data_IF_759948823348
#
_entry.id   IF_759948823348
#
_cell.length_a   1.000
_cell.length_b   1.000
_cell.length_c   1.000
_cell.angle_alpha   90.00
_cell.angle_beta   90.00
_cell.angle_gamma   90.00
#
_symmetry.space_group_name_H-M   'P 1'
#
loop_
_entity.id
_entity.type
_entity.pdbx_description
1 polymer ?
#
# COMPACT_ATOMS: atom_id res chain seq x y z
N UNK A 1 -47.19 -16.25 -3.81
CA UNK A 1 -46.74 -15.05 -4.92
C UNK A 1 -46.11 -14.16 -3.81
N UNK A 2 -45.00 -14.24 -3.45
CA UNK A 2 -44.02 -13.60 -2.43
C UNK A 2 -43.51 -12.70 -3.52
N UNK A 3 -43.25 -11.51 -3.46
CA UNK A 3 -42.61 -10.54 -4.01
C UNK A 3 -40.51 -10.68 -3.75
N UNK A 4 -40.11 -10.80 -4.46
CA UNK A 4 -38.97 -10.92 -4.72
C UNK A 4 -38.11 -9.54 -4.89
N UNK A 5 -37.65 -8.95 -3.43
CA UNK A 5 -36.94 -8.02 -3.55
C UNK A 5 -35.88 -7.73 -4.37
N UNK A 6 -35.83 -7.35 -5.82
CA UNK A 6 -34.68 -7.10 -6.38
C UNK A 6 -33.91 -5.80 -5.81
N UNK A 7 -32.82 -6.68 -5.03
CA UNK A 7 -31.64 -6.05 -4.82
C UNK A 7 -30.74 -5.39 -5.75
N UNK A 8 -31.24 -3.80 -5.93
CA UNK A 8 -30.39 -3.33 -7.16
C UNK A 8 -29.54 -2.88 -6.20
N UNK A 9 -28.09 -3.22 -7.35
CA UNK A 9 -26.67 -3.03 -6.77
C UNK A 9 -26.83 -1.66 -7.67
N UNK A 10 -26.44 -0.34 -7.36
CA UNK A 10 -26.36 1.15 -7.45
C UNK A 10 -25.02 1.53 -7.31
N UNK A 11 -23.92 1.59 -8.46
CA UNK A 11 -22.89 2.56 -7.80
C UNK A 11 -23.22 3.71 -7.66
N UNK A 12 -22.13 3.87 -6.07
CA UNK A 12 -22.02 5.15 -5.29
C UNK A 12 -20.59 5.65 -5.42
N UNK A 13 -20.57 6.70 -5.94
CA UNK A 13 -19.63 7.85 -5.91
C UNK A 13 -19.21 7.98 -4.20
N UNK A 14 -18.05 8.06 -3.58
CA UNK A 14 -17.64 8.83 -2.29
C UNK A 14 -16.96 9.47 -2.38
N UNK A 15 -17.42 10.98 -1.98
CA UNK A 15 -16.04 11.42 -1.23
C UNK A 15 -15.03 11.68 -0.52
N UNK A 16 -14.52 12.37 -0.84
CA UNK A 16 -12.87 12.00 -0.10
C UNK A 16 -12.86 12.06 1.74
N UNK A 17 -14.37 13.26 2.11
CA UNK A 17 -14.71 13.59 3.62
C UNK A 17 -15.46 12.32 3.64
N UNK A 18 -16.48 11.60 2.92
CA UNK A 18 -17.09 10.46 3.22
C UNK A 18 -16.45 8.80 3.64
N UNK A 19 -15.01 9.04 2.65
CA UNK A 19 -13.87 7.92 2.66
C UNK A 19 -13.79 7.52 4.03
N UNK A 20 -13.40 8.90 5.05
CA UNK A 20 -13.04 9.33 6.46
C UNK A 20 -13.48 9.29 7.35
N UNK A 21 -14.79 9.17 6.93
CA UNK A 21 -15.69 9.21 7.93
C UNK A 21 -15.76 8.00 8.89
N UNK A 22 -15.92 8.24 10.44
CA UNK A 22 -15.91 7.30 11.58
C UNK A 22 -16.88 6.29 11.05
N UNK A 23 -16.31 5.04 11.36
CA UNK A 23 -17.23 3.54 11.32
C UNK A 23 -17.78 3.39 13.20
N UNK A 24 -19.23 3.08 12.83
CA UNK A 24 -19.82 2.56 14.34
C UNK A 24 -19.70 1.27 14.48
N UNK A 25 -19.89 0.66 15.75
CA UNK A 25 -19.81 -0.37 16.12
C UNK A 25 -20.65 -1.51 15.24
N UNK A 26 -22.59 -0.69 15.30
CA UNK A 26 -23.04 -1.47 14.48
C UNK A 26 -23.17 -0.81 13.33
N UNK A 27 -23.47 -1.07 11.94
CA UNK A 27 -23.40 -0.45 10.93
C UNK A 27 -24.46 0.57 10.00
N UNK A 28 -23.64 1.46 10.16
CA UNK A 28 -24.89 2.39 9.90
C UNK A 28 -25.57 2.91 10.64
N UNK A 29 -25.61 2.81 12.30
CA UNK A 29 -26.22 3.38 13.34
C UNK A 29 -25.36 4.34 13.97
N UNK A 30 -25.82 5.46 14.31
CA UNK A 30 -24.77 6.37 14.76
C UNK A 30 -25.00 6.65 16.17
N UNK A 31 -25.60 5.72 16.87
CA UNK A 31 -26.28 5.83 18.19
C UNK A 31 -24.98 4.63 19.01
N UNK A 32 -24.42 3.46 18.40
CA UNK A 32 -23.86 2.57 18.49
C UNK A 32 -22.21 2.79 19.46
N UNK A 33 -21.78 4.66 18.89
CA UNK A 33 -20.57 4.41 19.35
C UNK A 33 -19.56 4.33 18.43
N UNK A 34 -18.24 4.76 18.19
CA UNK A 34 -17.11 4.72 17.35
C UNK A 34 -16.54 3.01 17.41
N UNK A 35 -16.31 2.41 16.22
CA UNK A 35 -15.61 1.44 16.09
C UNK A 35 -14.35 1.75 15.64
N UNK A 36 -13.67 2.34 16.53
CA UNK A 36 -11.84 3.00 16.43
C UNK A 36 -11.11 2.04 15.41
N UNK A 37 -11.03 0.55 15.39
CA UNK A 37 -10.21 -0.46 15.19
C UNK A 37 -10.96 -0.10 13.34
N UNK A 38 -11.89 -0.29 13.18
CA UNK A 38 -12.86 -0.54 11.84
C UNK A 38 -12.35 1.21 11.63
N UNK A 39 -12.51 2.42 11.68
CA UNK A 39 -11.98 3.20 11.93
C UNK A 39 -10.90 3.68 10.94
N UNK A 40 -9.87 3.15 12.08
CA UNK A 40 -8.21 3.24 11.41
C UNK A 40 -8.07 2.28 10.45
N UNK A 41 -8.20 1.03 10.15
CA UNK A 41 -7.89 0.28 9.63
C UNK A 41 -8.65 0.63 8.20
N UNK A 42 -10.15 1.34 8.09
CA UNK A 42 -10.20 1.89 6.63
C UNK A 42 -9.51 3.34 6.15
N UNK A 43 -9.23 4.23 7.14
CA UNK A 43 -7.85 5.16 7.20
C UNK A 43 -6.83 4.93 6.45
N UNK A 44 -6.23 3.90 7.14
CA UNK A 44 -5.16 3.41 6.69
C UNK A 44 -4.96 2.71 5.17
N UNK A 45 -6.02 2.15 4.92
CA UNK A 45 -6.02 1.27 3.91
C UNK A 45 -6.12 2.36 2.24
N UNK A 46 -7.27 3.74 2.71
CA UNK A 46 -6.62 5.02 2.04
C UNK A 46 -5.91 5.61 1.78
N UNK A 47 -4.91 6.27 3.05
CA UNK A 47 -4.17 6.86 3.41
C UNK A 47 -2.74 6.13 2.77
N UNK A 48 -2.56 4.97 2.80
CA UNK A 48 -1.01 4.17 2.40
C UNK A 48 -0.69 4.22 1.38
N UNK A 49 -1.66 3.91 0.42
CA UNK A 49 -1.20 3.77 -1.20
C UNK A 49 -0.70 5.32 -1.61
N UNK A 50 -1.14 6.39 -0.84
CA UNK A 50 -0.83 7.09 -1.43
C UNK A 50 0.56 8.16 -1.14
N UNK A 51 0.87 7.52 0.64
CA UNK A 51 2.18 7.57 0.84
C UNK A 51 3.11 6.58 0.30
N UNK A 52 2.57 5.51 -0.17
CA UNK A 52 3.54 4.45 -1.12
C UNK A 52 3.67 5.42 -2.45
N UNK A 53 2.67 5.61 -3.05
CA UNK A 53 2.69 6.24 -4.12
C UNK A 53 3.57 7.23 -4.31
N UNK A 54 3.32 8.08 -3.50
CA UNK A 54 4.83 9.17 -3.37
C UNK A 54 6.28 9.06 -2.95
N UNK A 55 6.11 7.78 -1.86
CA UNK A 55 7.57 7.43 -1.84
C UNK A 55 8.28 6.68 -2.84
N UNK A 56 7.43 5.97 -3.81
CA UNK A 56 7.96 5.48 -5.37
C UNK A 56 8.51 6.90 -5.93
N UNK A 57 7.86 7.91 -5.94
CA UNK A 57 7.87 8.82 -6.93
C UNK A 57 9.17 9.53 -6.57
N UNK A 58 9.45 9.92 -5.14
CA UNK A 58 10.29 10.09 -4.58
C UNK A 58 11.77 9.23 -5.18
N UNK A 59 11.56 8.09 -4.71
CA UNK A 59 12.67 7.43 -5.14
C UNK A 59 13.35 6.89 -6.32
N UNK A 60 12.13 7.35 -7.52
CA UNK A 60 12.42 7.28 -8.82
C UNK A 60 13.66 8.69 -9.06
N UNK A 61 12.72 9.74 -8.70
CA UNK A 61 13.54 11.11 -8.75
C UNK A 61 14.72 10.90 -8.27
N UNK A 62 14.84 10.67 -6.83
CA UNK A 62 16.71 10.18 -6.14
C UNK A 62 17.38 9.34 -7.24
N UNK A 63 16.73 8.59 -7.47
CA UNK A 63 17.42 7.39 -8.65
C UNK A 63 18.31 7.97 -9.74
N UNK A 64 17.47 8.98 -10.52
CA UNK A 64 17.12 9.52 -11.76
C UNK A 64 18.66 10.34 -11.42
N UNK A 65 18.43 11.47 -10.32
CA UNK A 65 19.90 12.07 -9.80
C UNK A 65 20.74 11.31 -9.75
N UNK A 66 20.85 10.40 -8.63
CA UNK A 66 22.05 9.30 -8.35
C UNK A 66 22.84 9.07 -10.17
N UNK A 67 21.81 8.29 -11.19
CA UNK A 67 22.55 8.12 -12.12
C UNK A 67 23.10 9.23 -13.07
N UNK A 68 22.46 10.57 -12.89
CA UNK A 68 23.07 11.56 -13.79
C UNK A 68 24.54 12.33 -12.70
N UNK A 69 24.29 12.26 -11.17
CA UNK A 69 25.41 12.49 -10.83
C UNK A 69 26.68 11.81 -10.08
N UNK A 70 26.58 9.98 -10.98
CA UNK A 70 27.18 9.49 -11.10
C UNK A 70 27.26 8.98 -8.97
N UNK A 71 26.66 9.41 -8.20
CA UNK A 71 26.73 9.20 -6.73
C UNK A 71 26.14 7.85 -6.03
N UNK A 72 26.63 6.87 -5.38
CA UNK A 72 26.32 5.86 -4.31
C UNK A 72 25.61 5.90 -3.11
N UNK A 73 25.32 7.29 -2.48
CA UNK A 73 24.73 7.11 -2.05
C UNK A 73 23.21 7.61 -1.95
N UNK A 74 22.72 8.39 -2.82
CA UNK A 74 21.14 8.58 -4.03
C UNK A 74 20.98 6.64 -3.80
N UNK A 75 21.85 5.87 -4.25
CA UNK A 75 21.13 4.51 -4.54
C UNK A 75 20.75 4.08 -3.47
N UNK A 76 21.77 3.85 -2.51
CA UNK A 76 20.93 3.52 -1.15
C UNK A 76 20.00 4.25 -0.73
N UNK A 77 19.14 5.68 -0.39
CA UNK A 77 18.09 6.10 -0.51
C UNK A 77 17.41 6.15 -1.50
N UNK A 78 17.54 5.49 -2.72
CA UNK A 78 16.30 5.02 -3.39
C UNK A 78 15.56 3.89 -3.14
N UNK A 79 16.39 2.69 -2.13
CA UNK A 79 16.05 1.60 -2.18
C UNK A 79 15.40 1.84 -0.70
N UNK A 80 16.19 2.70 0.47
CA UNK A 80 15.04 2.88 1.69
C UNK A 80 13.89 3.65 1.17
N UNK A 81 13.67 4.05 0.43
CA UNK A 81 12.23 4.56 -0.43
C UNK A 81 11.42 3.43 -0.76
N UNK A 82 11.86 2.31 -1.71
CA UNK A 82 11.03 1.33 -1.61
C UNK A 82 10.65 0.54 -1.10
N UNK A 83 11.59 0.29 0.14
CA UNK A 83 11.44 -0.78 1.43
C UNK A 83 10.38 0.10 2.20
N UNK A 84 9.97 1.31 2.40
CA UNK A 84 8.94 1.60 2.80
C UNK A 84 7.70 2.14 1.96
N UNK A 85 7.62 2.16 1.14
CA UNK A 85 6.68 2.05 0.09
C UNK A 85 5.92 0.60 -0.24
N UNK A 86 6.66 -0.41 0.32
CA UNK A 86 6.78 -2.15 0.18
C UNK A 86 5.86 -1.96 1.49
N UNK A 87 6.25 -1.48 2.73
CA UNK A 87 5.78 -1.59 3.97
C UNK A 87 4.15 -0.82 3.72
N UNK A 88 4.06 0.48 3.73
CA UNK A 88 3.18 1.14 3.09
C UNK A 88 1.86 -0.17 2.10
N UNK A 89 2.50 -0.52 1.31
CA UNK A 89 1.71 -1.37 0.27
C UNK A 89 0.91 -2.82 1.14
N UNK A 90 1.94 -3.54 1.73
CA UNK A 90 1.67 -4.28 2.09
C UNK A 90 0.32 -4.05 3.97
N UNK A 91 0.97 -2.88 4.36
CA UNK A 91 -0.13 -2.20 5.08
C UNK A 91 -1.48 -2.41 4.42
N UNK A 92 -2.04 -1.38 3.43
CA UNK A 92 -2.71 -0.99 2.63
C UNK A 92 -3.64 -2.64 2.09
N UNK A 93 -2.89 -3.64 1.83
CA UNK A 93 -3.49 -4.60 1.73
C UNK A 93 -3.83 -5.29 2.87
N UNK A 94 -3.27 -5.88 3.94
CA UNK A 94 -3.23 -5.81 5.32
C UNK A 94 -4.59 -5.54 5.64
N UNK A 95 -4.87 -3.94 6.15
CA UNK A 95 -5.85 -3.05 6.33
C UNK A 95 -7.10 -3.41 5.43
N UNK A 96 -6.93 -3.91 4.67
CA UNK A 96 -8.21 -4.11 3.71
C UNK A 96 -8.60 -5.44 3.67
N UNK A 97 -8.00 -6.46 4.34
CA UNK A 97 -8.28 -7.84 4.50
C UNK A 97 -9.01 -7.88 5.70
N UNK A 98 -8.40 -7.38 6.70
CA UNK A 98 -8.93 -7.22 8.29
C UNK A 98 -10.12 -6.70 8.00
N UNK A 99 -10.01 -5.42 7.37
CA UNK A 99 -11.66 -4.46 7.41
C UNK A 99 -12.97 -5.37 6.62
N UNK A 100 -12.39 -6.32 5.75
CA UNK A 100 -13.29 -7.21 5.16
C UNK A 100 -14.01 -8.47 6.03
N UNK A 101 -12.92 -8.47 6.77
CA UNK A 101 -13.36 -10.04 7.83
C UNK A 101 -13.79 -9.07 8.98
N UNK A 102 -13.65 -8.29 9.26
CA UNK A 102 -14.63 -7.45 10.48
C UNK A 102 -15.66 -6.74 10.28
N UNK A 103 -15.89 -6.69 8.84
CA UNK A 103 -17.08 -6.48 8.38
C UNK A 103 -18.12 -7.82 8.07
N UNK A 104 -17.60 -8.83 7.26
CA UNK A 104 -18.47 -10.22 7.25
C UNK A 104 -18.79 -10.60 9.24
N UNK A 105 -18.28 -9.85 9.97
CA UNK A 105 -18.59 -11.02 11.23
C UNK A 105 -19.67 -9.75 11.81
N UNK A 106 -19.88 -8.60 11.46
CA UNK A 106 -20.66 -7.99 11.76
C UNK A 106 -22.26 -8.10 10.99
N UNK A 107 -21.93 -8.00 9.48
CA UNK A 107 -22.89 -7.85 8.75
C UNK A 107 -22.55 -9.51 7.62
N UNK A 108 -23.76 -10.12 7.65
CA UNK A 108 -23.93 -11.67 6.90
C UNK A 108 -24.07 -10.93 5.30
N UNK A 109 -23.02 -11.30 4.29
CA UNK A 109 -23.62 -11.45 2.80
C UNK A 109 -24.84 -11.96 2.44
N UNK A 110 -25.62 -10.96 1.39
CA UNK A 110 -26.69 -11.39 1.00
C UNK A 110 -26.66 -12.27 -0.03
N UNK A 111 -27.32 -13.36 -0.36
CA UNK A 111 -26.93 -15.22 -0.51
C UNK A 111 -26.81 -14.71 -2.43
N UNK A 112 -26.96 -13.78 -3.33
CA UNK A 112 -26.86 -13.17 -4.46
C UNK A 112 -25.38 -12.16 -4.53
N UNK A 113 -24.50 -12.11 -3.37
CA UNK A 113 -23.36 -11.36 -3.49
C UNK A 113 -22.29 -12.35 -3.60
N UNK A 114 -21.60 -12.36 -4.45
CA UNK A 114 -20.05 -13.33 -4.51
C UNK A 114 -18.95 -12.09 -3.80
N UNK A 115 -18.50 -12.61 -2.83
CA UNK A 115 -16.93 -11.50 -2.16
C UNK A 115 -16.12 -11.71 -2.73
N UNK A 116 -15.99 -11.49 -3.99
CA UNK A 116 -14.76 -11.85 -4.83
C UNK A 116 -13.77 -10.79 -4.88
N UNK A 117 -12.42 -10.41 -4.57
CA UNK A 117 -11.77 -9.70 -4.92
C UNK A 117 -11.67 -9.21 -6.10
N UNK A 118 -11.30 -8.08 -6.35
CA UNK A 118 -11.28 -6.84 -7.74
C UNK A 118 -9.68 -7.01 -8.18
N UNK A 119 -9.25 -6.78 -9.50
CA UNK A 119 -8.47 -7.33 -10.05
C UNK A 119 -6.77 -5.96 -9.36
N UNK A 120 -7.38 -4.85 -9.01
CA UNK A 120 -6.80 -3.86 -7.83
C UNK A 120 -5.99 -4.13 -6.84
N UNK A 121 -6.39 -5.22 -6.39
CA UNK A 121 -6.22 -5.80 -5.13
C UNK A 121 -5.44 -6.89 -5.84
N UNK A 122 -5.13 -7.74 -6.26
CA UNK A 122 -4.13 -8.59 -6.70
C UNK A 122 -2.78 -8.02 -7.48
N UNK A 123 -3.26 -6.63 -8.04
CA UNK A 123 -2.05 -6.21 -8.38
C UNK A 123 -1.46 -5.23 -7.13
N UNK A 124 -1.94 -5.03 -6.23
CA UNK A 124 -1.30 -4.39 -4.71
C UNK A 124 -0.46 -5.80 -4.20
N UNK A 125 -0.81 -6.74 -3.80
CA UNK A 125 -0.93 -8.16 -3.56
C UNK A 125 0.61 -8.18 -3.94
N UNK A 126 0.73 -8.22 -5.46
CA UNK A 126 2.23 -8.46 -6.05
C UNK A 126 3.19 -7.39 -6.17
N UNK A 127 2.48 -5.79 -5.94
CA UNK A 127 3.31 -4.85 -6.03
C UNK A 127 4.04 -4.45 -4.92
N UNK A 128 3.67 -5.01 -3.41
CA UNK A 128 4.57 -4.98 -2.09
C UNK A 128 5.89 -6.37 -2.46
N UNK A 129 5.46 -7.66 -3.28
CA UNK A 129 7.04 -8.38 -3.17
C UNK A 129 7.68 -7.23 -4.32
N UNK A 130 7.66 -7.06 -5.12
CA UNK A 130 8.10 -6.55 -6.42
C UNK A 130 8.97 -5.11 -5.81
N UNK A 131 8.50 -3.90 -4.89
CA UNK A 131 9.01 -3.22 -4.40
C UNK A 131 9.99 -3.39 -3.12
N UNK A 132 9.77 -4.74 -2.73
CA UNK A 132 10.86 -4.84 -1.75
C UNK A 132 11.80 -5.58 -2.30
N UNK A 133 11.91 -6.44 -3.56
CA UNK A 133 13.05 -6.88 -4.19
C UNK A 133 13.48 -5.60 -5.19
N UNK A 134 12.88 -4.15 -6.01
CA UNK A 134 13.75 -3.60 -6.15
C UNK A 134 14.63 -2.58 -5.26
N UNK A 135 14.10 -2.66 -3.77
CA UNK A 135 14.73 -1.92 -2.56
C UNK A 135 16.17 -2.71 -2.46
N UNK A 136 15.87 -4.25 -2.55
CA UNK A 136 17.11 -5.53 -1.94
C UNK A 136 18.21 -4.96 -3.65
N UNK A 137 17.80 -5.14 -4.30
CA UNK A 137 18.64 -4.63 -5.36
C UNK A 137 19.21 -3.36 -5.16
N UNK A 138 18.29 -2.13 -4.92
CA UNK A 138 19.71 -1.38 -5.01
C UNK A 138 20.40 -0.76 -3.77
N UNK A 139 19.88 -1.21 -2.48
CA UNK A 139 20.90 -1.28 -1.67
C UNK A 139 22.12 -2.57 -2.26
N UNK A 140 21.90 -3.67 -2.04
CA UNK A 140 22.80 -4.39 -3.36
C UNK A 140 23.93 -4.00 -4.41
N UNK A 141 23.43 -3.16 -5.23
CA UNK A 141 23.91 -2.75 -6.49
C UNK A 141 24.83 -1.45 -5.69
N UNK A 142 24.59 -0.81 -4.84
CA UNK A 142 25.32 0.43 -4.21
C UNK A 142 26.25 -0.42 -3.10
N UNK A 143 26.13 -1.61 -2.51
CA UNK A 143 27.15 -2.05 -2.13
C UNK A 143 27.94 -2.50 -2.63
N UNK A 144 27.77 -3.10 -4.02
CA UNK A 144 28.45 -4.18 -4.56
C UNK A 144 29.61 -2.44 -5.52
N UNK A 145 28.88 -1.68 -6.39
CA UNK A 145 29.11 -0.34 -6.25
C UNK A 145 30.73 0.16 -5.55
N UNK A 146 30.52 0.14 -4.10
CA UNK A 146 31.50 0.68 -2.91
C UNK A 146 32.56 0.06 -2.90
N UNK A 147 32.72 -1.41 -2.76
CA UNK A 147 33.64 -2.26 -2.92
C UNK A 147 34.12 -2.09 -4.21
N UNK A 148 34.02 -2.20 -5.09
CA UNK A 148 34.57 -1.92 -6.30
C UNK A 148 35.74 -0.10 -6.73
N UNK A 149 34.69 0.50 -5.83
CA UNK A 149 35.70 1.87 -5.91
C UNK A 149 36.62 1.89 -5.01
N UNK A 150 36.29 1.66 -3.80
CA UNK A 150 37.51 0.88 -2.86
C UNK A 150 38.94 0.48 -3.47
N UNK A 151 38.75 -0.62 -3.94
CA UNK A 151 39.41 -1.41 -4.64
C UNK A 151 40.00 -1.11 -5.92
N UNK A 152 39.31 -0.11 -6.77
CA UNK A 152 39.81 1.00 -7.86
C UNK A 152 40.82 1.73 -7.04
N UNK A 153 40.52 2.03 -6.23
CA UNK A 153 41.41 3.56 -5.57
C UNK A 153 42.33 2.89 -4.71
N UNK A 154 42.15 1.86 -3.81
CA UNK A 154 43.77 0.93 -3.51
C UNK A 154 44.24 1.03 -4.70
N UNK A 155 44.18 0.04 -5.92
CA UNK A 155 44.97 -0.10 -7.18
C UNK A 155 45.79 1.28 -8.10
N UNK A 156 45.06 2.12 -7.54
CA UNK A 156 45.89 3.58 -7.80
C UNK A 156 46.52 4.20 -6.66
N UNK A 157 46.79 3.93 -5.82
CA UNK A 157 47.95 3.94 -4.68
C UNK A 157 49.30 3.03 -4.56
N UNK A 158 48.94 1.98 -5.30
CA UNK A 158 50.10 0.56 -5.08
C UNK A 158 50.92 0.84 -6.31
#
# INVERSE_FOLDING_TARGET
MGESFDVVTKCVSFTLTEQFMEKFVDPGNHNSGIDLLRTYLWRCQFLLPFVSLGLMCFGALIGLCACICRSLYPTIATGILHLLAGLCTLGSVSCYVAGIELLHQKLELPENVSGEFGWSFCLACVSAPLQFMASALFIWAAHTNRKEYTLMKAYRVA
#
